data_IF_290241275624
#
_entry.id   IF_290241275624
#
_cell.length_a   1.000
_cell.length_b   1.000
_cell.length_c   1.000
_cell.angle_alpha   90.00
_cell.angle_beta   90.00
_cell.angle_gamma   90.00
#
_symmetry.space_group_name_H-M   'P 1'
#
loop_
_entity.id
_entity.type
_entity.pdbx_description
1 polymer ?
#
# COMPACT_ATOMS: atom_id res chain seq x y z
N UNK A 1 -60.77 13.30 4.82
CA UNK A 1 -60.19 13.55 3.68
C UNK A 1 -59.32 14.80 4.40
N UNK A 2 -57.87 14.62 4.50
CA UNK A 2 -56.97 14.27 3.94
C UNK A 2 -55.76 13.97 4.60
N UNK A 3 -55.06 12.54 4.21
CA UNK A 3 -53.41 12.23 5.03
C UNK A 3 -52.59 12.49 3.94
N UNK A 4 -51.81 13.52 4.30
CA UNK A 4 -50.59 13.66 3.75
C UNK A 4 -49.73 14.43 4.45
N UNK A 5 -48.42 14.16 5.04
CA UNK A 5 -47.22 13.67 3.97
C UNK A 5 -46.16 13.22 4.66
N UNK A 6 -45.58 12.27 5.07
CA UNK A 6 -44.04 12.52 5.03
C UNK A 6 -43.70 11.54 4.37
N UNK A 7 -42.88 12.12 3.21
CA UNK A 7 -42.21 11.82 2.45
C UNK A 7 -41.05 12.81 1.94
N UNK A 8 -40.64 13.02 2.77
CA UNK A 8 -38.93 14.17 2.57
C UNK A 8 -37.63 13.90 3.53
N UNK A 9 -37.39 12.94 4.24
CA UNK A 9 -36.57 12.63 5.44
C UNK A 9 -35.16 11.72 4.87
N UNK A 10 -35.47 10.92 3.55
CA UNK A 10 -35.13 10.00 2.99
C UNK A 10 -33.43 9.80 2.23
N UNK A 11 -33.24 11.46 1.37
CA UNK A 11 -32.50 11.76 0.58
C UNK A 11 -31.23 11.36 0.99
N UNK A 12 -30.81 12.01 2.37
CA UNK A 12 -29.88 12.85 2.77
C UNK A 12 -28.69 11.71 3.08
N UNK A 13 -29.02 10.23 3.60
CA UNK A 13 -28.07 9.15 4.04
C UNK A 13 -27.51 8.76 3.08
N UNK A 14 -27.92 8.45 2.02
CA UNK A 14 -26.93 7.64 0.93
C UNK A 14 -25.81 8.39 0.38
N UNK A 15 -26.13 9.82 0.55
CA UNK A 15 -24.82 10.46 0.19
C UNK A 15 -23.66 10.93 0.54
N UNK A 16 -24.03 10.61 2.17
CA UNK A 16 -22.41 10.24 3.08
C UNK A 16 -22.06 9.29 3.10
N UNK A 17 -22.31 8.21 2.82
CA UNK A 17 -22.03 6.93 2.88
C UNK A 17 -21.15 6.47 1.44
N UNK A 18 -21.38 7.23 0.11
CA UNK A 18 -20.48 7.31 -0.63
C UNK A 18 -19.12 7.64 -0.60
N UNK A 19 -19.81 9.31 0.12
CA UNK A 19 -18.14 9.62 -0.53
C UNK A 19 -16.80 9.62 0.84
N UNK A 20 -17.64 8.83 2.02
CA UNK A 20 -16.69 8.38 2.57
C UNK A 20 -15.80 7.08 2.42
N UNK A 21 -16.33 6.08 1.79
CA UNK A 21 -15.96 4.89 0.88
C UNK A 21 -14.82 5.37 0.12
N UNK A 22 -15.51 6.02 -1.08
CA UNK A 22 -14.43 6.78 -1.95
C UNK A 22 -13.48 7.15 -1.16
N UNK A 23 -13.25 7.99 -0.32
CA UNK A 23 -12.02 9.09 0.59
C UNK A 23 -11.16 7.73 1.03
N UNK A 24 -11.90 6.56 1.56
CA UNK A 24 -11.11 6.02 1.94
C UNK A 24 -10.06 4.71 0.87
N UNK A 25 -10.53 3.92 -0.12
CA UNK A 25 -10.30 4.09 -1.36
C UNK A 25 -9.30 4.69 -1.86
N UNK A 26 -9.00 5.47 -1.77
CA UNK A 26 -7.81 6.57 -2.33
C UNK A 26 -6.77 6.39 -1.41
N UNK A 27 -6.93 6.44 0.03
CA UNK A 27 -6.12 6.68 1.15
C UNK A 27 -5.46 5.24 1.22
N UNK A 28 -6.11 4.50 0.91
CA UNK A 28 -5.82 2.56 0.69
C UNK A 28 -4.26 2.98 -0.43
N UNK A 29 -5.18 3.26 -1.49
CA UNK A 29 -4.49 3.04 -2.58
C UNK A 29 -2.89 3.51 -2.58
N UNK A 30 -3.32 5.34 -1.84
CA UNK A 30 -1.79 5.90 -1.59
C UNK A 30 -0.68 5.12 -0.51
N UNK A 31 -1.53 4.32 0.04
CA UNK A 31 -0.54 3.58 1.24
C UNK A 31 0.22 2.31 0.55
N UNK A 32 -0.88 1.81 -0.44
CA UNK A 32 0.09 0.50 -1.19
C UNK A 32 0.92 0.91 -1.96
N UNK A 33 0.48 1.98 -2.87
CA UNK A 33 2.06 2.41 -4.08
C UNK A 33 3.40 3.03 -3.18
N UNK A 34 2.99 3.28 -1.96
CA UNK A 34 3.71 4.19 -1.22
C UNK A 34 4.44 2.92 -0.40
N UNK A 35 4.51 2.18 -0.13
CA UNK A 35 4.60 0.47 0.67
C UNK A 35 5.40 0.05 -0.50
N UNK A 36 4.88 -0.53 -1.53
CA UNK A 36 5.44 -1.05 -2.59
C UNK A 36 6.54 -0.76 -3.21
N UNK A 37 6.52 0.74 -3.99
CA UNK A 37 7.83 1.55 -3.25
C UNK A 37 9.05 1.16 -2.75
N UNK A 38 8.18 1.71 -1.74
CA UNK A 38 9.62 1.40 -0.05
C UNK A 38 10.64 0.43 0.06
N UNK A 39 9.85 -0.99 0.16
CA UNK A 39 10.36 -1.77 0.07
C UNK A 39 10.62 -2.48 -0.95
N UNK A 40 9.96 -2.30 -2.61
CA UNK A 40 11.48 -2.43 -3.45
C UNK A 40 12.70 -2.42 -2.99
N UNK A 41 13.00 -0.89 -2.95
CA UNK A 41 13.65 -0.04 -2.85
C UNK A 41 14.62 -0.23 -1.47
N UNK A 42 14.36 -0.79 -0.25
CA UNK A 42 14.91 -1.38 0.46
C UNK A 42 15.41 -3.11 0.55
N UNK A 43 14.41 -3.51 -0.44
CA UNK A 43 15.13 -4.92 -1.05
C UNK A 43 16.67 -4.90 -1.82
N UNK A 44 16.01 -4.15 -2.61
CA UNK A 44 17.24 -3.66 -3.57
C UNK A 44 18.75 -2.84 -3.00
N UNK A 45 18.57 -2.14 -2.06
CA UNK A 45 19.10 -1.37 -1.25
C UNK A 45 20.20 -2.70 -0.40
N UNK A 46 19.36 -3.55 -0.08
CA UNK A 46 20.04 -4.17 1.02
C UNK A 46 20.88 -5.65 -0.28
N UNK A 47 20.13 -5.63 -1.34
CA UNK A 47 21.14 -6.59 -1.78
C UNK A 47 22.67 -6.13 -2.28
N UNK A 48 22.60 -4.55 -2.38
CA UNK A 48 23.60 -4.13 -2.90
C UNK A 48 25.03 -3.77 -1.48
N UNK A 49 23.73 -3.36 -0.25
CA UNK A 49 25.14 -3.91 0.96
C UNK A 49 25.41 -5.28 0.94
N UNK A 50 24.37 -6.56 0.80
CA UNK A 50 25.16 -7.72 1.16
C UNK A 50 26.27 -8.00 0.15
N UNK A 51 26.24 -7.37 -1.02
CA UNK A 51 27.37 -7.88 -2.19
C UNK A 51 28.63 -6.94 -1.65
N UNK A 52 28.94 -5.50 -1.39
CA UNK A 52 30.06 -4.91 -1.55
C UNK A 52 30.26 -4.87 0.06
N UNK A 53 29.60 -4.68 1.38
CA UNK A 53 30.19 -4.37 2.34
C UNK A 53 31.45 -5.55 2.96
N UNK A 54 32.36 -4.92 3.45
CA UNK A 54 33.16 -6.09 4.01
C UNK A 54 32.95 -6.33 5.35
N UNK A 55 32.03 -5.68 6.33
CA UNK A 55 31.84 -5.71 7.60
C UNK A 55 30.75 -6.84 7.68
N UNK A 56 30.72 -8.29 8.23
CA UNK A 56 29.97 -9.01 8.59
C UNK A 56 28.70 -8.72 8.79
N UNK A 57 28.95 -7.90 9.96
CA UNK A 57 27.53 -7.31 11.15
C UNK A 57 26.61 -6.55 9.53
N UNK A 58 27.46 -6.07 8.82
CA UNK A 58 26.49 -5.01 7.70
C UNK A 58 25.61 -6.01 6.88
N UNK A 59 26.56 -7.26 6.13
CA UNK A 59 26.03 -8.19 5.67
C UNK A 59 24.97 -8.96 6.24
N UNK A 60 25.17 -9.50 7.68
CA UNK A 60 23.92 -9.79 8.24
C UNK A 60 22.51 -9.06 8.04
N UNK A 61 22.91 -8.05 8.43
CA UNK A 61 21.41 -7.14 8.54
C UNK A 61 21.14 -7.01 7.62
N UNK A 62 21.95 -6.81 6.21
CA UNK A 62 21.29 -6.67 5.00
C UNK A 62 21.04 -8.24 4.32
N UNK A 63 20.87 -8.66 4.98
CA UNK A 63 20.14 -10.54 4.49
C UNK A 63 18.81 -10.04 5.45
N UNK A 64 18.84 -9.91 6.88
CA UNK A 64 17.90 -9.84 7.58
C UNK A 64 16.67 -8.86 6.74
N UNK A 65 17.39 -7.50 6.29
CA UNK A 65 16.37 -7.22 5.62
C UNK A 65 15.60 -7.69 3.98
N UNK A 66 16.71 -7.84 3.25
CA UNK A 66 16.04 -8.56 2.62
C UNK A 66 14.94 -9.81 2.79
N UNK A 67 15.21 -10.56 3.95
CA UNK A 67 13.81 -11.34 4.45
C UNK A 67 12.88 -11.22 4.70
N UNK A 68 13.26 -9.75 5.96
CA UNK A 68 11.74 -9.43 6.26
C UNK A 68 10.87 -8.29 5.43
N UNK A 69 11.63 -7.87 4.67
CA UNK A 69 10.78 -6.86 3.74
C UNK A 69 10.34 -7.42 2.39
N UNK A 70 11.17 -8.65 2.17
CA UNK A 70 10.47 -9.71 0.72
C UNK A 70 9.62 -10.15 1.37
N UNK A 71 9.45 -10.48 2.04
CA UNK A 71 8.06 -11.30 2.97
C UNK A 71 6.99 -10.12 3.45
N UNK A 72 7.15 -8.88 3.97
CA UNK A 72 6.42 -8.00 3.81
C UNK A 72 5.43 -7.54 2.52
N UNK A 73 6.76 -7.24 1.55
CA UNK A 73 6.27 -6.91 -0.13
C UNK A 73 5.33 -7.98 -0.85
N UNK A 74 5.75 -9.49 -0.42
CA UNK A 74 4.53 -10.70 -0.65
C UNK A 74 3.18 -10.55 -0.05
N UNK A 75 3.20 -10.74 1.55
CA UNK A 75 2.22 -9.77 2.02
C UNK A 75 1.28 -8.82 1.32
N UNK A 76 2.10 -7.63 1.03
CA UNK A 76 0.88 -6.77 0.53
C UNK A 76 0.83 -6.87 -0.90
N UNK A 77 1.31 -7.46 -1.30
CA UNK A 77 0.74 -8.29 -2.83
C UNK A 77 -0.61 -8.65 -2.76
N UNK A 78 -0.50 -9.66 -1.96
CA UNK A 78 -1.82 -10.39 -1.40
C UNK A 78 -2.56 -9.46 -0.68
N UNK A 79 -2.58 -9.09 0.41
CA UNK A 79 -3.96 -8.01 0.63
C UNK A 79 -4.09 -7.27 -0.67
N UNK A 80 -3.46 -6.15 -1.32
CA UNK A 80 -3.76 -5.61 -2.46
C UNK A 80 -4.83 -5.94 -3.27
N UNK A 81 -4.01 -7.51 -4.11
CA UNK A 81 -5.09 -8.40 -5.00
C UNK A 81 -6.65 -8.67 -4.09
N UNK A 82 -6.70 -8.90 -2.59
CA UNK A 82 -7.81 -9.15 -2.55
C UNK A 82 -9.03 -8.00 -1.86
N UNK A 83 -8.49 -6.85 -1.86
CA UNK A 83 -9.06 -5.13 -1.83
C UNK A 83 -9.08 -4.48 -3.21
N UNK A 84 -8.48 -5.60 -4.40
CA UNK A 84 -8.41 -4.96 -5.65
C UNK A 84 -8.02 -3.75 -6.32
N UNK A 85 -6.78 -3.16 -5.08
CA UNK A 85 -5.63 -2.12 -5.62
C UNK A 85 -4.56 -2.28 -6.71
N UNK A 86 -4.21 -1.31 -6.99
CA UNK A 86 -2.90 -1.55 -7.89
C UNK A 86 -1.74 -1.63 -7.42
N UNK A 87 -0.74 -2.33 -7.57
CA UNK A 87 0.90 -2.00 -7.29
C UNK A 87 1.66 -1.75 -8.25
N UNK A 88 2.51 -0.88 -8.17
CA UNK A 88 3.75 -0.74 -8.77
C UNK A 88 4.65 -1.96 -8.71
N UNK A 89 4.88 -2.21 -10.21
CA UNK A 89 5.52 -3.72 -10.56
C UNK A 89 7.13 -3.02 -10.30
N UNK A 90 7.65 -2.04 -10.60
CA UNK A 90 8.74 -1.61 -10.49
C UNK A 90 9.20 -0.04 -10.34
N UNK A 91 10.65 0.17 -9.76
CA UNK A 91 10.90 1.16 -8.74
C UNK A 91 10.41 2.43 -9.98
N UNK A 92 9.79 3.38 -9.61
CA UNK A 92 10.38 4.69 -10.04
C UNK A 92 11.32 4.98 -10.73
N UNK A 93 11.69 6.17 -11.56
CA UNK A 93 13.55 6.18 -12.22
C UNK A 93 14.03 7.07 -10.71
N UNK A 94 13.17 7.52 -10.06
CA UNK A 94 14.10 8.30 -8.65
C UNK A 94 14.48 7.25 -7.78
N UNK A 95 13.84 6.62 -7.95
CA UNK A 95 14.38 5.47 -6.74
C UNK A 95 15.15 4.13 -7.10
N UNK A 96 15.29 4.10 -8.78
CA UNK A 96 16.25 3.12 -9.03
C UNK A 96 17.88 3.13 -8.57
N UNK A 97 18.55 2.67 -8.05
CA UNK A 97 20.04 2.98 -7.49
C UNK A 97 20.97 2.58 -8.74
#
# INVERSE_FOLDING_TARGET
>A
MKTHLILASLATATAMTFTLSAFAADSAQRFVDKAAAGGMFEVDSSKIAKGTAQDQAVKDFAQKMIDDHGAANAKLETIAGEQKLTLPKELDAKRKA
#
